data_IF_670669957521
#
_entry.id   IF_670669957521
#
_cell.length_a   1.000
_cell.length_b   1.000
_cell.length_c   1.000
_cell.angle_alpha   90.00
_cell.angle_beta   90.00
_cell.angle_gamma   90.00
#
_symmetry.space_group_name_H-M   'P 1'
#
loop_
_entity.id
_entity.type
_entity.pdbx_description
1 polymer ?
#
# COMPACT_ATOMS: atom_id res chain seq x y z
N UNK A 1 -17.89 -14.59 0.55
CA UNK A 1 -16.95 -14.41 -0.37
C UNK A 1 -16.21 -13.87 -0.64
N UNK A 2 -14.89 -13.61 -1.17
CA UNK A 2 -14.17 -13.05 -1.40
C UNK A 2 -14.47 -12.01 -2.49
N UNK A 3 -13.69 -10.85 -2.96
CA UNK A 3 -13.97 -9.97 -4.05
C UNK A 3 -13.54 -8.71 -3.91
N UNK A 4 -12.87 -8.12 -5.84
CA UNK A 4 -11.78 -7.53 -6.04
C UNK A 4 -12.33 -5.49 -5.56
N UNK A 5 -13.76 -5.71 -4.63
CA UNK A 5 -14.40 -4.85 -4.20
C UNK A 5 -15.33 -3.51 -5.14
N UNK A 6 -15.46 -4.60 -6.72
CA UNK A 6 -16.64 -4.47 -7.42
C UNK A 6 -18.18 -3.83 -6.94
N UNK A 7 -18.53 -2.67 -6.74
CA UNK A 7 -19.81 -2.45 -6.41
C UNK A 7 -20.92 -3.59 -6.72
N UNK A 8 -21.14 -4.23 -8.18
CA UNK A 8 -21.90 -4.97 -8.44
C UNK A 8 -21.79 -6.43 -7.89
N UNK A 9 -20.49 -6.38 -7.49
CA UNK A 9 -20.51 -7.88 -6.88
C UNK A 9 -20.70 -7.96 -5.13
N UNK A 10 -20.94 -6.61 -4.53
CA UNK A 10 -21.44 -6.07 -3.52
C UNK A 10 -22.75 -6.23 -3.45
N UNK A 11 -23.99 -5.98 -4.90
CA UNK A 11 -25.28 -6.07 -4.87
C UNK A 11 -25.54 -7.68 -5.09
N UNK A 12 -25.43 -8.62 -5.84
CA UNK A 12 -25.83 -9.83 -5.99
C UNK A 12 -25.79 -10.80 -4.95
N UNK A 13 -24.31 -10.67 -4.03
CA UNK A 13 -23.98 -11.43 -3.27
C UNK A 13 -24.96 -11.35 -1.80
N UNK A 14 -25.25 -10.05 -1.45
CA UNK A 14 -26.04 -9.69 -0.75
C UNK A 14 -27.75 -10.13 -0.75
N UNK A 15 -28.24 -9.88 -1.76
CA UNK A 15 -29.00 -10.86 -2.49
C UNK A 15 -29.20 -12.12 -2.52
N UNK A 16 -28.45 -13.19 -2.72
CA UNK A 16 -28.29 -14.46 -3.22
C UNK A 16 -27.63 -14.73 -2.24
N UNK A 17 -26.76 -14.81 -1.39
CA UNK A 17 -26.06 -15.14 0.22
C UNK A 17 -26.83 -14.10 1.08
N UNK A 18 -27.39 -14.03 1.65
CA UNK A 18 -27.19 -13.15 2.49
C UNK A 18 -27.12 -12.92 4.23
N UNK A 19 -26.58 -14.66 4.12
CA UNK A 19 -25.89 -15.07 5.33
C UNK A 19 -24.04 -15.62 5.38
N UNK A 20 -23.63 -15.01 3.85
CA UNK A 20 -22.20 -14.79 3.76
C UNK A 20 -21.57 -13.70 4.43
N UNK A 21 -20.84 -14.25 5.01
CA UNK A 21 -19.22 -12.89 5.16
C UNK A 21 -18.65 -12.39 3.84
N UNK A 22 -18.79 -10.83 4.10
CA UNK A 22 -18.13 -9.84 2.74
C UNK A 22 -16.50 -10.17 3.30
N UNK A 23 -15.53 -10.69 3.04
CA UNK A 23 -14.33 -10.26 2.98
C UNK A 23 -13.56 -9.94 2.07
N UNK A 24 -12.74 -8.74 2.01
CA UNK A 24 -11.73 -7.92 1.32
C UNK A 24 -10.67 -8.98 1.04
N UNK A 25 -9.76 -8.77 -0.27
CA UNK A 25 -9.18 -9.64 -0.58
C UNK A 25 -8.14 -9.12 -0.31
N UNK A 26 -7.07 -9.03 0.55
CA UNK A 26 -5.98 -8.91 1.29
C UNK A 26 -4.76 -8.49 0.25
N UNK A 27 -4.84 -8.76 -1.14
CA UNK A 27 -4.09 -8.75 -2.50
C UNK A 27 -4.32 -7.73 -2.65
N UNK A 28 -5.18 -7.23 -3.06
CA UNK A 28 -5.96 -5.93 -3.26
C UNK A 28 -5.95 -4.77 -2.88
N UNK A 29 -6.05 -5.13 -1.40
CA UNK A 29 -5.89 -3.72 0.13
C UNK A 29 -4.73 -3.70 -0.20
N UNK A 30 -3.75 -4.41 -0.27
CA UNK A 30 -2.42 -4.05 -0.31
C UNK A 30 -1.76 -3.38 -1.47
N UNK A 31 -2.47 -3.74 -2.84
CA UNK A 31 -2.53 -3.04 -3.97
C UNK A 31 -2.50 -1.77 -3.90
N UNK A 32 -3.71 -1.16 -3.09
CA UNK A 32 -4.50 0.17 -3.19
C UNK A 32 -2.78 0.85 -2.89
N UNK A 33 -2.48 0.83 -1.72
CA UNK A 33 -1.31 1.42 -0.66
C UNK A 33 -0.05 0.91 -1.88
N UNK A 34 -0.26 0.01 -2.73
CA UNK A 34 0.91 0.46 -3.65
C UNK A 34 0.95 1.17 -4.45
N UNK A 35 -0.08 1.67 -5.41
CA UNK A 35 -0.75 2.17 -6.09
C UNK A 35 -0.39 3.63 -5.66
N UNK A 36 -1.30 3.80 -4.44
CA UNK A 36 -1.08 5.29 -3.31
C UNK A 36 0.45 5.61 -2.99
N UNK A 37 1.58 4.87 -3.02
CA UNK A 37 2.70 4.72 -2.60
C UNK A 37 3.27 5.09 -4.16
N UNK A 38 3.21 4.61 -5.27
CA UNK A 38 3.36 4.79 -6.68
C UNK A 38 3.28 5.94 -7.34
N UNK A 39 2.08 6.77 -6.53
CA UNK A 39 1.72 8.37 -6.90
C UNK A 39 2.61 9.10 -6.23
N UNK A 40 3.00 8.62 -4.93
CA UNK A 40 3.67 9.49 -3.90
C UNK A 40 5.08 9.67 -5.08
N UNK A 41 5.56 8.40 -5.42
CA UNK A 41 6.78 8.45 -5.98
C UNK A 41 7.37 9.29 -7.58
N UNK A 42 5.97 9.14 -8.20
CA UNK A 42 5.48 9.64 -9.53
C UNK A 42 5.52 11.55 -9.20
N UNK A 43 5.05 11.65 -8.04
CA UNK A 43 5.13 13.01 -7.65
C UNK A 43 6.51 13.64 -7.63
N UNK A 44 7.48 12.64 -6.48
CA UNK A 44 8.79 12.88 -6.02
C UNK A 44 9.96 13.19 -7.34
N UNK A 45 9.66 12.25 -8.23
CA UNK A 45 10.03 11.81 -9.44
C UNK A 45 10.10 13.65 -10.23
N UNK A 46 9.25 14.05 -10.56
CA UNK A 46 8.58 14.96 -11.09
C UNK A 46 8.93 15.97 -10.40
N UNK A 47 8.78 16.65 -8.77
CA UNK A 47 9.25 17.63 -8.40
C UNK A 47 11.04 17.34 -8.41
N UNK A 48 11.32 16.50 -8.43
CA UNK A 48 12.82 16.51 -8.29
C UNK A 48 13.62 16.84 -10.14
N UNK A 49 12.55 16.14 -10.92
CA UNK A 49 12.85 17.07 -12.30
C UNK A 49 12.57 18.25 -12.78
N UNK A 50 11.65 19.17 -11.82
CA UNK A 50 11.02 20.06 -12.37
C UNK A 50 12.35 21.49 -11.29
N UNK A 51 12.39 20.55 -10.11
CA UNK A 51 13.56 21.57 -9.53
C UNK A 51 14.78 21.62 -10.30
N UNK A 52 14.94 20.64 -11.76
CA UNK A 52 15.93 20.91 -12.40
C UNK A 52 15.26 21.69 -13.51
N UNK A 53 15.10 23.15 -13.17
CA UNK A 53 15.03 24.22 -13.67
C UNK A 53 14.76 24.23 -15.48
N UNK A 54 13.71 24.94 -16.01
CA UNK A 54 13.43 25.07 -17.25
C UNK A 54 14.53 25.66 -18.86
N UNK A 55 15.89 25.77 -18.00
CA UNK A 55 16.98 26.32 -18.37
C UNK A 55 18.47 24.78 -18.68
N UNK A 56 17.54 23.79 -18.22
CA UNK A 56 18.63 22.42 -18.31
C UNK A 56 17.97 21.37 -18.86
N UNK A 57 16.91 21.54 -19.15
CA UNK A 57 15.57 20.63 -19.54
C UNK A 57 16.08 18.88 -20.53
N UNK A 58 17.63 18.76 -20.61
CA UNK A 58 17.80 17.97 -21.27
C UNK A 58 18.58 16.97 -20.28
N UNK A 59 18.82 17.45 -18.86
CA UNK A 59 19.98 16.58 -18.32
C UNK A 59 18.94 16.31 -16.30
N UNK A 60 18.31 15.01 -16.46
CA UNK A 60 18.11 14.91 -14.75
C UNK A 60 19.18 15.16 -13.41
N UNK A 61 19.21 15.80 -12.81
CA UNK A 61 19.81 15.93 -12.18
C UNK A 61 20.24 14.59 -11.38
N UNK A 62 21.19 14.32 -10.68
CA UNK A 62 21.58 13.14 -9.71
C UNK A 62 20.25 12.85 -9.06
N UNK A 63 20.04 13.50 -8.66
CA UNK A 63 18.94 12.98 -7.20
C UNK A 63 17.56 12.41 -8.15
N UNK A 64 17.14 13.41 -9.04
CA UNK A 64 16.16 12.71 -10.11
C UNK A 64 16.54 11.34 -10.57
N UNK A 65 17.72 10.90 -11.32
CA UNK A 65 18.13 9.39 -11.50
C UNK A 65 18.20 8.41 -10.45
N UNK A 66 18.56 8.84 -9.33
CA UNK A 66 18.86 8.16 -8.04
C UNK A 66 17.04 7.58 -7.70
N UNK A 67 16.13 8.50 -7.22
CA UNK A 67 14.55 7.94 -7.47
C UNK A 67 14.23 7.37 -8.57
N UNK A 68 15.03 7.48 -9.56
CA UNK A 68 14.20 6.00 -10.32
C UNK A 68 14.35 4.88 -9.82
N UNK A 69 15.79 4.57 -9.59
CA UNK A 69 16.05 3.67 -9.26
C UNK A 69 15.38 3.07 -7.80
N UNK A 70 15.27 4.06 -7.00
CA UNK A 70 14.55 3.23 -5.72
C UNK A 70 12.96 2.15 -5.96
N UNK A 71 12.68 2.37 -7.44
CA UNK A 71 10.89 1.88 -7.07
C UNK A 71 11.22 0.24 -6.51
N UNK A 72 12.40 -0.04 -6.62
CA UNK A 72 12.21 -1.69 -6.34
C UNK A 72 12.87 -1.73 -4.69
N UNK A 73 13.15 -1.10 -4.36
CA UNK A 73 13.26 -0.72 -2.63
C UNK A 73 11.97 -0.29 -2.19
N UNK A 74 11.13 0.62 -2.74
CA UNK A 74 10.03 1.11 -2.03
C UNK A 74 8.87 -0.17 -2.26
N UNK A 75 9.12 -0.99 -3.05
CA UNK A 75 7.89 -1.66 -3.61
C UNK A 75 7.86 -3.44 -2.99
N UNK A 76 9.19 -3.75 -2.82
CA UNK A 76 9.62 -5.18 -2.03
C UNK A 76 9.21 -5.40 -0.28
N UNK A 77 8.83 -6.16 -0.11
CA UNK A 77 8.86 -6.60 1.15
C UNK A 77 10.02 -6.09 1.92
N UNK A 78 10.41 -5.77 2.96
CA UNK A 78 11.45 -5.26 3.95
C UNK A 78 12.37 -6.72 4.29
N UNK A 79 11.57 -7.66 4.21
CA UNK A 79 11.95 -9.19 4.57
C UNK A 79 13.41 -9.43 2.99
N UNK A 80 12.68 -8.90 1.98
CA UNK A 80 12.97 -9.67 0.64
C UNK A 80 13.99 -8.70 0.18
N UNK A 81 14.29 -7.38 0.83
CA UNK A 81 15.33 -6.51 -0.05
C UNK A 81 16.38 -6.83 0.60
N UNK A 82 17.40 -6.69 -0.89
CA UNK A 82 18.74 -6.80 -0.43
C UNK A 82 20.05 -5.25 -0.13
N UNK A 83 20.68 -6.27 0.34
CA UNK A 83 21.76 -4.75 1.45
C UNK A 83 21.31 -3.42 0.17
N UNK A 84 22.15 -3.36 -1.11
CA UNK A 84 21.83 -2.20 -1.89
C UNK A 84 20.42 -1.74 -1.81
N UNK A 85 19.38 -2.28 -1.51
CA UNK A 85 18.04 -1.68 -1.90
C UNK A 85 17.86 -1.57 -0.63
N UNK A 86 18.05 -1.95 0.74
CA UNK A 86 18.06 -1.00 2.37
C UNK A 86 19.06 -0.21 1.90
N UNK A 87 20.27 0.47 1.73
CA UNK A 87 20.72 1.50 1.66
C UNK A 87 20.35 2.29 0.67
N UNK A 88 19.62 1.76 -0.27
CA UNK A 88 19.01 2.69 -0.98
C UNK A 88 17.68 3.44 -0.42
N UNK A 89 16.73 2.68 0.07
CA UNK A 89 15.31 2.84 1.01
C UNK A 89 16.29 3.96 1.94
N UNK A 90 17.10 3.54 2.69
CA UNK A 90 17.75 4.43 4.11
C UNK A 90 17.80 6.33 3.08
N UNK A 91 18.43 6.28 2.28
CA UNK A 91 18.90 6.88 1.18
C UNK A 91 17.84 7.73 0.80
N UNK A 92 16.21 6.85 0.26
CA UNK A 92 15.30 8.16 0.26
C UNK A 92 14.20 8.64 1.59
N UNK A 93 14.80 7.95 2.79
CA UNK A 93 14.46 8.50 4.26
C UNK A 93 15.18 9.96 4.10
N UNK A 94 16.32 9.98 3.62
CA UNK A 94 17.25 10.93 4.33
C UNK A 94 16.63 12.21 3.36
N UNK A 95 16.63 11.68 1.90
CA UNK A 95 16.50 12.90 0.92
C UNK A 95 14.81 12.94 0.29
N UNK A 96 14.23 12.20 0.66
CA UNK A 96 12.10 12.58 0.75
C UNK A 96 11.60 11.63 1.56
N UNK A 97 11.69 12.44 2.73
CA UNK A 97 10.82 12.31 3.96
C UNK A 97 9.68 11.49 3.71
N UNK A 98 8.52 12.60 2.89
CA UNK A 98 7.98 12.00 2.30
C UNK A 98 7.40 11.09 1.39
N UNK A 99 8.00 10.79 1.05
CA UNK A 99 8.59 9.42 -0.02
C UNK A 99 8.51 8.50 1.04
N UNK A 100 9.72 8.56 2.13
CA UNK A 100 9.36 7.57 3.07
C UNK A 100 8.69 7.90 3.43
N UNK A 101 7.43 8.37 4.00
CA UNK A 101 6.26 7.88 5.04
C UNK A 101 5.29 7.31 4.35
N UNK A 102 5.00 7.64 2.74
CA UNK A 102 4.20 6.94 1.85
C UNK A 102 4.55 5.55 2.07
N UNK A 103 5.90 5.29 1.94
CA UNK A 103 6.58 4.02 2.07
C UNK A 103 6.22 3.49 3.36
N UNK A 104 6.45 3.74 4.71
CA UNK A 104 5.87 3.42 5.90
C UNK A 104 4.02 3.18 6.30
N UNK A 105 3.66 4.24 5.32
CA UNK A 105 2.16 3.66 4.86
C UNK A 105 1.96 2.77 4.48
N UNK A 106 2.63 2.37 3.52
CA UNK A 106 2.00 1.41 2.80
C UNK A 106 2.38 -0.23 3.57
N UNK A 107 3.83 -0.18 4.17
CA UNK A 107 3.81 -1.54 5.24
C UNK A 107 3.26 -1.25 6.34
N UNK A 108 2.91 -0.01 6.97
CA UNK A 108 1.99 -0.17 7.93
C UNK A 108 0.66 -1.23 7.44
N UNK A 109 0.26 -0.56 6.36
CA UNK A 109 -0.84 -1.59 6.14
C UNK A 109 -0.82 -2.75 5.56
N UNK A 110 0.18 -3.58 4.83
CA UNK A 110 0.41 -4.71 5.20
C UNK A 110 0.68 -5.91 6.15
N UNK A 111 1.19 -4.99 7.08
CA UNK A 111 1.17 -5.77 8.48
C UNK A 111 0.02 -6.04 9.19
N UNK A 112 -1.01 -4.94 9.35
CA UNK A 112 -2.23 -4.90 9.56
C UNK A 112 -2.74 -6.58 9.23
N UNK A 113 -2.58 -6.89 8.09
CA UNK A 113 -3.11 -8.80 7.70
C UNK A 113 -2.00 -9.64 8.21
N UNK A 114 -1.26 -9.34 8.81
CA UNK A 114 0.21 -10.68 9.79
C UNK A 114 -0.68 -10.03 11.34
N UNK A 115 -1.27 -10.02 11.27
CA UNK A 115 -1.70 -9.88 13.09
C UNK A 115 -2.87 -10.44 13.41
N UNK A 116 -2.95 -11.01 15.04
CA UNK A 116 -4.01 -11.60 14.92
C UNK A 116 -5.71 -10.47 15.13
N UNK A 117 -6.33 -11.22 15.19
CA UNK A 117 -7.60 -10.02 14.87
C UNK A 117 -7.62 -9.02 15.91
N UNK A 118 -7.77 -9.72 16.91
CA UNK A 118 -7.96 -8.38 18.41
C UNK A 118 -6.60 -6.91 17.78
N UNK A 119 -5.20 -7.66 17.66
CA UNK A 119 -4.08 -6.71 17.35
C UNK A 119 -4.49 -5.95 15.61
N UNK A 120 -5.12 -6.65 14.96
CA UNK A 120 -5.46 -6.14 13.77
C UNK A 120 -6.42 -4.90 13.86
N UNK A 121 -7.38 -5.05 15.05
CA UNK A 121 -8.60 -3.76 15.03
C UNK A 121 -7.87 -2.71 15.38
N UNK A 122 -7.04 -2.79 16.09
CA UNK A 122 -6.23 -1.52 17.08
C UNK A 122 -5.63 -1.59 16.04
N UNK A 123 -4.50 -2.03 15.03
CA UNK A 123 -3.33 -1.54 13.78
C UNK A 123 -4.16 -0.92 13.46
N UNK A 124 -5.25 -1.30 12.44
CA UNK A 124 -6.14 -0.67 11.56
C UNK A 124 -6.62 0.91 11.78
N UNK A 125 -7.27 1.19 12.98
CA UNK A 125 -7.50 1.74 14.13
C UNK A 125 -6.03 3.45 13.94
N UNK A 126 -5.59 2.46 14.13
CA UNK A 126 -4.11 3.46 14.03
C UNK A 126 -3.44 4.07 13.31
N UNK A 127 -3.65 2.91 11.84
CA UNK A 127 -2.93 3.00 10.60
C UNK A 127 -3.78 4.46 10.15
N UNK A 128 -5.07 4.25 10.49
CA UNK A 128 -6.00 5.13 9.64
C UNK A 128 -6.08 6.52 10.14
N UNK A 129 -5.53 6.26 11.39
CA UNK A 129 -5.51 7.74 12.62
C UNK A 129 -4.19 8.68 11.72
N UNK A 130 -3.10 8.13 11.62
CA UNK A 130 -1.85 8.20 10.97
C UNK A 130 -2.24 8.70 9.77
N UNK A 131 -2.77 7.80 8.44
CA UNK A 131 -3.10 8.16 6.70
C UNK A 131 -3.52 9.26 6.91
N UNK A 132 -4.58 9.41 7.71
CA UNK A 132 -5.66 11.05 7.59
C UNK A 132 -4.98 11.95 7.95
N UNK A 133 -3.93 12.00 8.77
CA UNK A 133 -2.97 13.50 9.19
C UNK A 133 -1.51 12.92 8.35
N UNK A 134 -1.20 12.08 7.65
CA UNK A 134 -0.02 12.10 6.83
C UNK A 134 0.58 13.84 6.11
N UNK A 135 -0.56 14.18 5.24
CA UNK A 135 -0.67 15.42 4.16
C UNK A 135 0.14 14.80 2.72
N UNK A 136 -0.22 13.57 2.24
CA UNK A 136 -0.16 12.95 1.37
C UNK A 136 -1.54 12.42 0.85
N UNK A 137 -1.97 13.32 -0.09
CA UNK A 137 -3.53 13.11 -0.98
C UNK A 137 -3.73 11.42 -1.30
N UNK A 138 -2.68 10.75 -1.60
CA UNK A 138 -2.97 9.48 -2.03
C UNK A 138 -3.24 8.77 -0.87
N UNK A 139 -2.56 9.05 -0.13
CA UNK A 139 -2.78 7.87 1.35
C UNK A 139 -4.32 8.70 2.31
N UNK A 140 -4.74 9.93 2.15
CA UNK A 140 -5.83 10.34 2.82
C UNK A 140 -6.90 10.23 1.81
N UNK A 141 -6.78 9.69 0.24
CA UNK A 141 -7.80 9.07 -0.27
C UNK A 141 -8.13 7.71 0.01
N UNK A 142 -6.68 7.18 0.15
CA UNK A 142 -6.80 5.63 0.35
C UNK A 142 -7.91 5.49 1.73
N UNK A 143 -7.41 5.97 2.70
CA UNK A 143 -7.61 5.92 3.89
C UNK A 143 -9.49 6.26 4.00
N UNK A 144 -10.04 6.84 3.52
CA UNK A 144 -11.42 6.64 3.03
C UNK A 144 -11.65 5.53 2.60
N UNK A 145 -11.00 5.39 1.76
CA UNK A 145 -11.35 4.10 1.15
C UNK A 145 -11.03 2.87 2.28
N UNK A 146 -10.41 2.47 2.32
CA UNK A 146 -10.15 1.45 3.71
C UNK A 146 -11.32 1.36 4.93
N UNK A 147 -11.80 3.04 5.24
CA UNK A 147 -13.01 3.33 6.03
C UNK A 147 -14.67 2.44 5.70
N UNK A 148 -14.39 2.54 4.26
CA UNK A 148 -15.04 2.30 3.99
C UNK A 148 -15.75 1.01 3.82
N UNK A 149 -14.70 -0.20 3.46
CA UNK A 149 -14.77 -1.43 3.41
C UNK A 149 -14.03 -2.08 4.99
N UNK A 150 -13.57 -1.11 5.88
CA UNK A 150 -13.03 -1.61 7.51
C UNK A 150 -13.88 -3.05 7.98
N UNK A 151 -15.01 -3.58 7.74
CA UNK A 151 -15.98 -4.57 7.76
C UNK A 151 -15.66 -5.81 7.41
N UNK A 152 -15.47 -5.65 5.83
CA UNK A 152 -14.79 -6.58 5.08
C UNK A 152 -13.69 -6.70 5.35
N UNK A 153 -12.19 -6.06 5.53
CA UNK A 153 -10.96 -6.04 6.03
C UNK A 153 -10.86 -6.80 7.09
N UNK A 154 -11.41 -6.39 8.04
CA UNK A 154 -11.15 -7.43 9.42
C UNK A 154 -12.08 -8.63 9.18
N UNK A 155 -12.97 -8.93 8.88
CA UNK A 155 -13.79 -10.05 8.35
C UNK A 155 -12.40 -11.06 7.73
N UNK A 156 -11.99 -10.24 6.82
CA UNK A 156 -10.92 -10.91 5.82
C UNK A 156 -9.68 -11.69 6.74
N UNK A 157 -9.73 -10.74 8.16
CA UNK A 157 -8.21 -11.08 8.92
C UNK A 157 -8.89 -12.01 9.97
N UNK A 158 -9.95 -11.73 10.68
CA UNK A 158 -10.63 -12.84 11.31
C UNK A 158 -10.77 -14.19 10.81
N UNK A 159 -11.18 -14.43 9.54
CA UNK A 159 -11.50 -15.92 8.96
C UNK A 159 -9.91 -16.34 8.49
N UNK A 160 -8.67 -15.64 8.24
CA UNK A 160 -7.66 -15.88 8.29
C UNK A 160 -6.96 -16.19 6.65
N UNK A 161 -7.82 -14.82 6.08
CA UNK A 161 -7.97 -14.84 4.40
C UNK A 161 -6.68 -14.38 4.32
N UNK A 162 -6.00 -13.72 5.08
CA UNK A 162 -4.49 -13.38 5.18
C UNK A 162 -3.68 -14.31 4.60
N UNK A 163 -2.74 -13.10 3.97
CA UNK A 163 -1.70 -13.97 3.10
C UNK A 163 -0.83 -15.43 3.09
N UNK A 164 -1.07 -16.05 4.00
CA UNK A 164 -0.63 -17.23 4.72
C UNK A 164 -1.25 -18.23 4.16
N UNK A 165 -2.70 -18.13 3.60
CA UNK A 165 -3.31 -18.96 3.25
C UNK A 165 -3.21 -18.57 1.38
N UNK A 166 -3.28 -17.62 0.83
CA UNK A 166 -2.82 -16.79 -0.47
C UNK A 166 -1.76 -17.45 -1.09
N UNK A 167 -0.33 -17.57 -0.31
CA UNK A 167 0.45 -17.79 -0.90
C UNK A 167 0.64 -19.32 -1.61
N UNK A 168 -0.22 -20.07 -0.79
CA UNK A 168 -0.45 -21.63 -0.76
C UNK A 168 -1.24 -21.87 -2.55
N UNK A 169 -2.17 -20.87 -2.74
CA UNK A 169 -3.52 -20.70 -3.78
C UNK A 169 -2.53 -20.34 -5.08
N UNK A 170 -1.93 -19.34 -5.10
CA UNK A 170 -0.75 -18.52 -5.64
C UNK A 170 0.28 -19.33 -6.31
N UNK A 171 0.98 -20.22 -5.65
CA UNK A 171 2.04 -21.02 -5.79
C UNK A 171 1.48 -22.33 -6.51
N UNK A 172 0.33 -22.31 -7.04
CA UNK A 172 -0.87 -23.88 -7.64
C UNK A 172 -1.08 -23.25 -9.34
N UNK A 173 -1.15 -21.78 -9.12
CA UNK A 173 -1.74 -21.57 -10.71
C UNK A 173 -0.52 -21.12 -11.32
N UNK A 174 0.95 -21.45 -10.99
CA UNK A 174 2.30 -21.29 -12.28
C UNK A 174 2.25 -22.54 -12.93
#
# INVERSE_FOLDING_TARGET
VSADGADWIAAVVAERCPSAVRCADPFHVVAWATDALDEVRRDAWNTARGAVNKRRAGRASGHAKDLKGARYALWKNPENLTDKQQAKLAWVAKIDPRLYRGYLLKEGLRLVFQLPYEQAVEALERWVSWARRCRIDAFVKLQKKIVKHREAILAAIEHGLSNGRIESVNTKIR
#
